data_IF_019087751159
#
_entry.id   IF_019087751159
#
_cell.length_a   1.000
_cell.length_b   1.000
_cell.length_c   1.000
_cell.angle_alpha   90.00
_cell.angle_beta   90.00
_cell.angle_gamma   90.00
#
_symmetry.space_group_name_H-M   'P 1'
#
loop_
_entity.id
_entity.type
_entity.pdbx_description
1 polymer ?
#
# COMPACT_ATOMS: atom_id res chain seq x y z
N UNK A 1 -3.40 -36.72 1.68
CA UNK A 1 -3.10 -35.47 1.61
C UNK A 1 -4.15 -34.91 2.50
N UNK A 2 -3.61 -34.03 3.69
CA UNK A 2 -4.69 -33.32 4.74
C UNK A 2 -4.05 -31.53 4.48
N UNK A 3 -4.66 -30.66 3.84
CA UNK A 3 -4.46 -29.27 3.58
C UNK A 3 -5.12 -28.71 4.65
N UNK A 4 -3.62 -27.85 5.52
CA UNK A 4 -4.09 -27.25 6.67
C UNK A 4 -3.82 -25.74 5.80
N UNK A 5 -4.66 -24.48 6.34
CA UNK A 5 -4.49 -23.15 6.01
C UNK A 5 -3.44 -22.23 7.24
N UNK A 6 -2.53 -22.04 6.73
CA UNK A 6 -1.45 -21.27 7.31
C UNK A 6 -2.12 -19.89 7.24
N UNK A 7 -2.75 -19.18 8.33
CA UNK A 7 -3.52 -17.67 8.20
C UNK A 7 -1.74 -16.94 8.55
N UNK A 8 -1.76 -15.92 8.03
CA UNK A 8 -0.68 -14.66 8.48
C UNK A 8 -0.70 -14.85 9.60
N UNK A 9 0.48 -15.02 10.81
CA UNK A 9 0.79 -14.60 11.79
C UNK A 9 1.34 -13.22 12.30
N UNK A 10 0.95 -11.70 12.19
CA UNK A 10 1.30 -10.70 12.65
C UNK A 10 2.56 -10.48 13.37
N UNK A 11 2.00 -11.74 14.37
CA UNK A 11 3.30 -11.54 15.97
C UNK A 11 4.81 -12.37 14.99
N UNK A 12 4.88 -13.00 14.39
CA UNK A 12 5.84 -13.36 13.71
C UNK A 12 6.83 -12.14 13.35
N UNK A 13 6.40 -10.92 13.31
CA UNK A 13 6.97 -9.91 12.80
C UNK A 13 7.79 -9.11 13.78
N UNK A 14 9.23 -9.19 13.44
CA UNK A 14 9.92 -8.97 14.60
C UNK A 14 9.56 -7.41 14.71
N UNK A 15 10.31 -6.87 13.31
CA UNK A 15 10.75 -5.39 13.56
C UNK A 15 12.19 -4.87 13.87
N UNK A 16 12.81 -3.97 14.18
CA UNK A 16 13.17 -3.70 14.15
C UNK A 16 14.29 -4.56 15.97
N UNK A 17 14.07 -4.23 16.57
CA UNK A 17 13.96 -4.25 18.39
C UNK A 17 12.92 -5.92 18.83
N UNK A 18 12.58 -6.55 17.88
CA UNK A 18 11.39 -7.88 18.33
C UNK A 18 10.03 -7.61 18.92
N UNK A 19 9.85 -5.95 18.55
CA UNK A 19 8.33 -6.00 19.12
C UNK A 19 7.43 -5.42 18.19
N UNK A 20 7.97 -5.59 17.13
CA UNK A 20 7.17 -5.72 15.50
C UNK A 20 7.60 -3.83 15.15
N UNK A 21 8.03 -3.00 15.85
CA UNK A 21 8.22 -1.76 15.45
C UNK A 21 9.25 -1.35 14.44
N UNK A 22 9.49 -0.51 13.60
CA UNK A 22 10.63 -0.02 13.18
C UNK A 22 10.65 1.88 13.47
N UNK A 23 12.13 2.11 13.53
CA UNK A 23 11.85 3.49 13.73
C UNK A 23 11.58 4.25 11.79
N UNK A 24 10.58 5.31 12.06
CA UNK A 24 10.66 6.23 11.15
C UNK A 24 11.39 7.01 10.28
N UNK A 25 12.58 6.99 10.86
CA UNK A 25 13.71 8.14 10.17
C UNK A 25 13.63 9.78 10.43
N UNK A 26 12.44 9.68 11.70
CA UNK A 26 12.17 11.49 11.64
C UNK A 26 11.55 10.94 13.59
N UNK A 27 12.07 10.26 14.03
CA UNK A 27 12.14 9.92 15.68
C UNK A 27 10.66 9.46 16.05
N UNK A 28 9.88 8.90 15.42
CA UNK A 28 8.46 8.50 15.33
C UNK A 28 8.85 6.90 15.20
N UNK A 29 7.69 5.56 15.35
CA UNK A 29 7.88 4.61 15.10
C UNK A 29 6.79 4.28 14.01
N UNK A 30 6.62 2.81 13.50
CA UNK A 30 5.53 2.58 12.74
C UNK A 30 5.67 1.01 13.05
N UNK A 31 4.08 0.94 13.19
CA UNK A 31 3.87 -0.80 13.21
C UNK A 31 3.96 -1.57 12.44
N UNK A 32 4.66 -2.45 11.70
CA UNK A 32 4.25 -3.15 10.96
C UNK A 32 3.58 -4.18 11.14
N UNK A 33 2.74 -4.32 12.09
CA UNK A 33 2.17 -5.78 12.51
C UNK A 33 0.52 -5.02 11.65
N UNK A 34 0.63 -3.49 12.08
CA UNK A 34 -0.98 -3.23 12.34
C UNK A 34 -0.60 -2.82 10.71
N UNK A 35 0.02 -2.34 9.74
CA UNK A 35 0.16 -2.02 8.54
C UNK A 35 -0.33 -3.68 7.82
N UNK A 36 0.06 -4.59 8.10
CA UNK A 36 -0.20 -6.07 7.89
C UNK A 36 -1.62 -5.92 7.85
N UNK A 37 -1.89 -5.98 9.07
CA UNK A 37 -3.33 -6.06 9.57
C UNK A 37 -4.48 -5.38 8.82
N UNK A 38 -4.01 -3.98 8.34
CA UNK A 38 -4.81 -2.81 7.84
C UNK A 38 -5.25 -3.51 6.13
N UNK A 39 -3.94 -3.39 5.80
CA UNK A 39 -3.79 -4.43 4.28
C UNK A 39 -5.06 -5.65 3.93
N UNK A 40 -4.34 -6.21 4.74
CA UNK A 40 -5.19 -7.98 4.87
C UNK A 40 -6.93 -7.24 5.45
N UNK A 41 -6.84 -6.65 6.48
CA UNK A 41 -8.55 -6.11 6.86
C UNK A 41 -9.10 -5.40 5.21
N UNK A 42 -8.64 -4.71 4.12
CA UNK A 42 -9.22 -4.74 3.14
C UNK A 42 -9.39 -5.45 1.93
N UNK A 43 -8.07 -5.79 1.88
CA UNK A 43 -8.19 -7.18 1.17
C UNK A 43 -9.22 -8.04 1.33
N UNK A 44 -9.55 -8.53 2.33
CA UNK A 44 -10.62 -9.63 2.93
C UNK A 44 -11.71 -8.96 2.44
N UNK A 45 -12.58 -7.77 2.52
CA UNK A 45 -13.15 -6.88 2.38
C UNK A 45 -13.73 -6.89 0.80
N UNK A 46 -12.70 -6.35 -0.11
CA UNK A 46 -12.92 -5.87 -1.51
C UNK A 46 -12.80 -7.36 -2.53
N UNK A 47 -11.80 -8.11 -1.34
CA UNK A 47 -11.63 -9.83 -2.48
C UNK A 47 -12.30 -11.08 -1.55
N UNK A 48 -11.89 -12.24 -2.14
CA UNK A 48 -12.33 -13.53 -1.21
C UNK A 48 -11.07 -13.64 0.17
N UNK A 49 -11.85 -14.11 0.63
CA UNK A 49 -10.96 -14.71 2.22
C UNK A 49 -9.44 -15.08 2.01
N UNK A 50 -8.56 -15.60 1.00
CA UNK A 50 -7.84 -16.53 1.15
C UNK A 50 -6.67 -15.78 0.41
N UNK A 51 -6.93 -14.57 -0.42
CA UNK A 51 -6.37 -13.22 -1.32
C UNK A 51 -5.81 -12.47 0.19
N UNK A 52 -5.19 -12.81 1.07
CA UNK A 52 -4.43 -12.15 1.95
C UNK A 52 -2.69 -12.13 1.94
N UNK A 53 -1.89 -10.93 2.07
CA UNK A 53 -0.32 -11.16 2.39
C UNK A 53 -0.05 -12.25 3.68
N UNK A 54 1.09 -12.55 3.57
CA UNK A 54 1.89 -13.63 4.73
C UNK A 54 2.63 -12.53 5.37
N UNK A 55 3.25 -12.97 6.55
CA UNK A 55 3.89 -12.24 7.49
C UNK A 55 5.29 -11.71 6.65
N UNK A 56 5.63 -12.97 5.62
CA UNK A 56 6.60 -12.76 5.56
C UNK A 56 7.55 -11.70 4.49
N UNK A 57 6.72 -10.97 3.78
CA UNK A 57 7.08 -9.56 3.26
C UNK A 57 7.29 -8.74 4.08
N UNK A 58 7.02 -8.75 5.89
CA UNK A 58 7.37 -7.80 6.54
C UNK A 58 8.69 -8.52 7.67
N UNK A 59 8.93 -9.62 7.44
CA UNK A 59 9.91 -10.50 8.42
C UNK A 59 11.11 -9.22 8.47
N UNK A 60 11.55 -9.31 7.61
CA UNK A 60 13.23 -8.98 7.00
C UNK A 60 13.16 -7.15 6.94
N UNK A 61 11.92 -6.72 7.29
CA UNK A 61 12.20 -4.86 7.25
C UNK A 61 12.47 -4.59 8.92
N UNK A 62 13.37 -4.17 9.29
CA UNK A 62 14.62 -3.39 9.98
C UNK A 62 14.51 -1.95 10.21
N UNK A 63 14.28 -1.06 9.08
CA UNK A 63 14.11 0.47 9.25
C UNK A 63 12.99 0.50 8.00
N UNK A 64 12.81 2.02 7.76
CA UNK A 64 12.03 2.97 6.89
C UNK A 64 12.23 2.21 5.51
N UNK A 65 13.57 2.56 4.96
CA UNK A 65 13.96 2.36 4.02
C UNK A 65 13.90 0.36 3.50
N UNK A 66 14.29 -0.12 4.14
CA UNK A 66 13.46 -2.02 4.16
C UNK A 66 11.72 -1.42 3.97
N UNK A 67 11.40 -0.92 4.48
CA UNK A 67 9.88 -0.50 4.36
C UNK A 67 8.91 -0.28 3.47
N UNK A 68 9.77 0.62 3.36
CA UNK A 68 9.51 1.34 1.63
C UNK A 68 9.84 0.86 0.31
N UNK A 69 10.48 0.03 0.51
CA UNK A 69 10.74 -1.23 -0.65
C UNK A 69 9.91 -2.29 -0.77
N UNK A 70 9.91 -3.27 0.61
CA UNK A 70 8.67 -4.06 0.58
C UNK A 70 7.42 -3.25 0.04
N UNK A 71 7.36 -2.37 0.29
CA UNK A 71 5.78 -2.01 -0.05
C UNK A 71 5.81 -1.27 -1.95
N UNK A 72 6.99 -0.95 -2.59
CA UNK A 72 6.77 -0.23 -3.96
C UNK A 72 7.45 -2.00 -4.77
N UNK A 73 8.14 -2.77 -4.13
CA UNK A 73 8.53 -3.51 -4.92
C UNK A 73 8.16 -5.14 -4.62
N UNK A 74 7.38 -5.38 -3.81
CA UNK A 74 7.10 -6.95 -3.35
C UNK A 74 5.59 -6.27 -3.64
N UNK A 75 5.05 -5.68 -2.19
CA UNK A 75 2.97 -5.65 -2.26
C UNK A 75 2.36 -4.76 -3.16
N UNK A 76 2.76 -3.79 -3.61
CA UNK A 76 2.41 -2.96 -4.58
C UNK A 76 1.90 -3.64 -5.97
N UNK A 77 3.14 -4.30 -6.42
CA UNK A 77 2.71 -5.34 -7.73
C UNK A 77 1.92 -6.49 -7.43
N UNK A 78 2.28 -7.35 -5.88
CA UNK A 78 1.44 -7.91 -5.87
C UNK A 78 -0.49 -7.71 -5.52
N UNK A 79 -0.63 -6.60 -5.39
CA UNK A 79 -2.24 -5.55 -5.28
C UNK A 79 -2.21 -5.63 -6.66
N UNK A 80 -1.51 -5.32 -7.40
CA UNK A 80 -1.75 -4.86 -8.99
C UNK A 80 -2.69 -6.51 -9.61
N UNK A 81 -1.40 -7.26 -9.51
CA UNK A 81 -1.96 -8.79 -9.87
C UNK A 81 -3.14 -9.27 -9.62
N UNK A 82 -3.54 -8.81 -8.03
CA UNK A 82 -4.82 -9.31 -7.40
C UNK A 82 -5.69 -8.48 -8.14
N UNK A 83 -5.56 -7.35 -8.06
CA UNK A 83 -6.89 -5.81 -8.82
C UNK A 83 -6.78 -6.05 -9.97
N UNK A 84 -5.68 -6.77 -11.33
CA UNK A 84 -6.01 -7.05 -12.40
C UNK A 84 -6.20 -5.65 -13.00
N UNK A 85 -4.50 -4.75 -12.26
CA UNK A 85 -4.14 -3.50 -12.88
C UNK A 85 -5.40 -2.10 -12.25
N UNK A 86 -6.58 -2.28 -11.60
CA UNK A 86 -7.89 -1.41 -10.96
C UNK A 86 -6.80 -0.94 -9.69
N UNK A 87 -6.06 0.29 -10.52
CA UNK A 87 -5.39 1.45 -9.50
C UNK A 87 -6.39 2.03 -8.55
N UNK A 88 -7.34 2.01 -8.95
CA UNK A 88 -8.39 2.64 -7.85
C UNK A 88 -8.74 1.88 -6.62
N UNK A 89 -9.01 0.54 -6.48
CA UNK A 89 -9.00 0.02 -5.69
C UNK A 89 -7.78 -0.39 -4.75
N UNK A 90 -6.39 -0.42 -5.34
CA UNK A 90 -4.90 -0.65 -4.81
C UNK A 90 -5.08 0.59 -4.51
N UNK A 91 -5.52 1.77 -4.36
CA UNK A 91 -5.65 3.50 -3.99
C UNK A 91 -6.36 2.90 -2.20
N UNK A 92 -7.51 2.02 -2.47
CA UNK A 92 -8.69 2.24 -1.11
C UNK A 92 -7.82 1.34 -0.40
N UNK A 93 -6.91 0.23 -0.44
CA UNK A 93 -6.24 -0.78 0.05
C UNK A 93 -5.22 0.06 1.14
N UNK A 94 -4.80 1.13 0.30
CA UNK A 94 -3.50 1.78 0.66
C UNK A 94 -3.69 2.96 1.05
N UNK A 95 -5.09 3.20 1.67
CA UNK A 95 -5.86 4.34 2.16
C UNK A 95 -5.27 6.09 1.52
N UNK A 96 -5.36 5.86 0.06
CA UNK A 96 -4.86 7.06 -0.99
C UNK A 96 -6.05 8.08 -1.15
N UNK A 97 -7.05 7.55 -0.75
CA UNK A 97 -8.19 8.69 -1.47
C UNK A 97 -8.89 9.54 -0.79
N UNK A 98 -8.37 9.06 0.88
CA UNK A 98 -8.50 10.15 1.84
C UNK A 98 -7.31 11.14 2.31
N UNK A 99 -6.46 10.95 1.82
CA UNK A 99 -4.97 11.17 2.03
C UNK A 99 -4.64 12.40 1.51
N UNK A 100 -4.01 13.44 1.99
CA UNK A 100 -3.94 15.14 1.26
C UNK A 100 -2.55 14.45 0.00
N UNK A 101 -2.14 14.85 -1.14
CA UNK A 101 -1.31 14.59 -1.73
C UNK A 101 0.70 14.23 -1.67
N UNK A 102 0.82 14.93 -0.33
CA UNK A 102 1.93 14.45 0.00
C UNK A 102 1.96 13.24 0.58
N UNK A 103 0.93 12.51 1.25
CA UNK A 103 1.05 11.39 1.85
C UNK A 103 -0.14 10.12 1.22
N UNK A 104 0.14 10.35 -0.22
CA UNK A 104 -0.62 9.53 -1.50
C UNK A 104 1.17 8.42 -1.45
N UNK A 105 0.69 7.32 -1.39
CA UNK A 105 1.48 6.46 -2.33
C UNK A 105 1.63 6.27 -3.99
N UNK A 106 0.70 6.00 -4.28
CA UNK A 106 0.08 5.86 -5.52
C UNK A 106 -0.87 7.83 -5.85
N UNK A 107 -0.30 8.50 -6.46
CA UNK A 107 -0.73 9.85 -7.17
C UNK A 107 -1.56 9.44 -8.60
N UNK A 108 -2.46 10.30 -8.60
CA UNK A 108 -3.56 10.24 -9.49
C UNK A 108 -3.10 11.37 -10.19
N UNK A 109 -3.37 11.36 -11.48
CA UNK A 109 -3.34 12.73 -12.86
C UNK A 109 -4.73 12.56 -13.54
N UNK A 110 -5.00 13.53 -14.29
CA UNK A 110 -5.80 12.93 -15.28
C UNK A 110 -4.79 13.42 -17.23
N UNK A 111 -4.78 12.88 -17.55
CA UNK A 111 -4.32 13.16 -18.87
C UNK A 111 -5.70 13.38 -19.45
N UNK A 112 -5.13 14.66 -20.46
CA UNK A 112 -6.03 15.36 -21.60
C UNK A 112 -5.62 14.99 -22.44
N UNK A 113 -6.30 14.19 -23.38
CA UNK A 113 -5.93 13.78 -25.08
C UNK A 113 -5.61 15.25 -25.62
N UNK A 114 -5.95 16.36 -25.58
CA UNK A 114 -6.15 17.80 -26.27
C UNK A 114 -4.56 18.59 -26.14
N UNK A 115 -4.08 17.90 -25.03
CA UNK A 115 -3.09 18.09 -24.19
C UNK A 115 -1.71 17.74 -25.00
N UNK A 116 -2.13 16.18 -24.65
CA UNK A 116 -0.91 15.26 -25.23
C UNK A 116 -0.66 14.75 -26.88
N UNK A 117 -1.95 15.08 -27.88
CA UNK A 117 -2.16 14.65 -29.03
C UNK A 117 -1.60 16.34 -29.80
N UNK A 118 -1.62 17.37 -29.56
CA UNK A 118 -1.90 18.68 -30.54
C UNK A 118 -1.93 18.38 -31.62
N UNK A 119 -3.03 19.15 -32.01
CA UNK A 119 -3.51 18.99 -33.78
C UNK A 119 -3.81 17.78 -34.19
N UNK A 120 -4.61 17.44 -33.36
CA UNK A 120 -5.93 15.97 -33.34
C UNK A 120 -6.87 16.49 -33.08
N UNK A 121 -8.49 16.11 -33.84
CA UNK A 121 -9.60 16.83 -33.27
C UNK A 121 -9.80 15.14 -32.93
N UNK A 122 -9.31 14.66 -31.51
CA UNK A 122 -9.52 13.46 -31.10
C UNK A 122 -10.66 13.50 -30.10
N UNK A 123 -12.11 12.79 -30.08
CA UNK A 123 -12.88 12.62 -29.32
C UNK A 123 -12.58 11.24 -28.29
N UNK A 124 -11.34 11.48 -27.75
CA UNK A 124 -10.97 10.74 -26.73
C UNK A 124 -11.51 11.44 -25.19
N UNK A 125 -11.85 10.60 -24.14
CA UNK A 125 -12.50 10.45 -22.79
C UNK A 125 -10.80 11.11 -22.33
N UNK A 126 -10.82 11.91 -21.40
CA UNK A 126 -9.70 11.88 -20.34
C UNK A 126 -9.81 10.34 -19.79
N UNK A 127 -8.74 10.42 -18.80
CA UNK A 127 -7.97 9.01 -18.59
C UNK A 127 -7.43 9.62 -17.47
N UNK A 128 -7.54 8.81 -16.00
CA UNK A 128 -6.60 8.78 -14.97
C UNK A 128 -5.43 8.16 -15.43
N UNK A 129 -4.29 8.32 -14.87
CA UNK A 129 -2.80 8.12 -14.79
C UNK A 129 -2.53 8.05 -13.35
N UNK A 130 -2.05 6.40 -13.27
CA UNK A 130 -1.29 6.39 -11.88
C UNK A 130 -0.29 6.41 -12.02
N UNK A 131 0.42 7.00 -10.54
CA UNK A 131 2.10 6.62 -10.36
C UNK A 131 2.20 6.00 -9.20
N UNK A 132 2.90 5.22 -8.77
CA UNK A 132 3.86 4.81 -7.64
C UNK A 132 4.41 5.78 -7.37
N UNK A 133 5.30 6.95 -5.99
CA UNK A 133 5.86 7.17 -5.78
C UNK A 133 7.54 6.45 -5.59
N UNK A 134 8.71 6.79 -5.85
CA UNK A 134 9.77 6.06 -5.77
C UNK A 134 9.79 5.88 -3.91
N UNK A 135 10.72 5.04 -3.82
CA UNK A 135 10.36 4.25 -2.15
C UNK A 135 11.13 5.25 -1.00
N UNK A 136 11.94 6.59 -1.76
CA UNK A 136 12.32 7.92 -1.22
C UNK A 136 11.78 8.59 -0.93
N UNK A 137 10.48 8.59 -1.97
CA UNK A 137 9.48 9.84 -1.95
C UNK A 137 8.08 9.69 -1.16
N UNK A 138 8.29 8.22 -0.34
CA UNK A 138 7.18 7.78 0.35
C UNK A 138 7.49 8.32 1.92
N UNK A 139 6.59 9.52 2.48
CA UNK A 139 7.05 9.87 3.80
C UNK A 139 6.45 8.70 4.89
N UNK A 140 6.97 8.94 5.74
CA UNK A 140 6.34 7.78 7.14
C UNK A 140 5.21 8.05 7.34
N UNK A 141 4.21 9.28 7.21
CA UNK A 141 2.93 9.48 7.23
C UNK A 141 2.14 8.80 6.28
N UNK A 142 2.74 8.72 4.77
CA UNK A 142 2.07 8.15 4.30
C UNK A 142 1.89 6.59 4.06
N UNK A 143 2.83 5.80 5.06
CA UNK A 143 2.83 4.39 5.33
C UNK A 143 2.26 4.59 6.62
N UNK A 144 2.36 5.30 7.93
CA UNK A 144 1.52 5.38 9.17
C UNK A 144 -0.30 5.48 8.61
N UNK A 145 -0.77 6.21 8.50
CA UNK A 145 -2.27 6.54 7.57
C UNK A 145 -2.67 5.53 6.92
N UNK A 146 -2.17 4.37 6.73
CA UNK A 146 -2.69 2.87 5.99
C UNK A 146 -3.21 2.12 7.36
N UNK A 147 -2.82 2.49 8.47
CA UNK A 147 -3.51 1.43 9.75
C UNK A 147 -4.08 2.79 10.41
N UNK A 148 -3.78 3.81 10.50
CA UNK A 148 -4.61 5.12 11.64
C UNK A 148 -5.81 5.45 11.10
N UNK A 149 -5.81 4.86 9.67
CA UNK A 149 -7.12 5.00 9.26
C UNK A 149 -8.35 4.08 9.29
N UNK A 150 -8.58 3.04 10.52
CA UNK A 150 -9.02 2.05 10.90
C UNK A 150 -9.33 2.11 12.39
N UNK A 151 -8.60 3.05 13.19
CA UNK A 151 -8.90 3.87 14.34
C UNK A 151 -9.87 4.65 14.18
N UNK A 152 -11.30 3.78 14.96
CA UNK A 152 -12.63 4.53 14.72
C UNK A 152 -12.32 5.37 16.29
N UNK A 153 -13.03 6.81 15.29
CA UNK A 153 -13.19 7.80 16.13
C UNK A 153 -14.10 7.16 17.17
N UNK A 154 -13.66 7.32 18.56
CA UNK A 154 -13.93 6.79 19.67
C UNK A 154 -15.25 8.00 20.21
#
# INVERSE_FOLDING_TARGET
FRFIELMPEPKQITGNQGDGYIPDGEGGLLSLRDLLNAINLRLRYLLHRDQTFGHAYFMEVKDIDSLRHAMVYDIIPMLAEYFYDDWQQIRRVLADDTAPAEHQIITRKILDPGQLFAGAELDLPEKPDFRVKQPGEITPDALRKIYDSLEMPA
#
